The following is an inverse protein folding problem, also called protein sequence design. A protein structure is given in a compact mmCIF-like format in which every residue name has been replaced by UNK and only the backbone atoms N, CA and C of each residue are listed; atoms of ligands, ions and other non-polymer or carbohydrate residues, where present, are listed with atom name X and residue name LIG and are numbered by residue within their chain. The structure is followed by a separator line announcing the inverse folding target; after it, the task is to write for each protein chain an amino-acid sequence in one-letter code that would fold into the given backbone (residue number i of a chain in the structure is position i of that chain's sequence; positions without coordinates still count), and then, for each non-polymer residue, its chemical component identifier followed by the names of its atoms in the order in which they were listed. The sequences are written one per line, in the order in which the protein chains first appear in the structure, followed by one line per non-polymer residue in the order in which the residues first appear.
data_IF_036547801591
#
_entry.id   IF_036547801591
#
_cell.length_a   1.000
_cell.length_b   1.000
_cell.length_c   1.000
_cell.angle_alpha   90.00
_cell.angle_beta   90.00
_cell.angle_gamma   90.00
#
_symmetry.space_group_name_H-M   'P 1'
#
loop_
_entity.id
_entity.type
_entity.pdbx_description
1 polymer ?
#
# COMPACT_ATOMS: atom_id res chain seq x y z
N UNK A 1 6.40 6.74 -23.25
CA UNK A 1 5.85 6.13 -22.44
C UNK A 1 5.37 7.57 -21.07
N UNK A 2 4.03 7.60 -21.25
CA UNK A 2 3.28 8.11 -20.70
C UNK A 2 3.43 8.35 -19.08
N UNK A 3 3.97 8.22 -18.05
CA UNK A 3 4.29 8.35 -16.31
C UNK A 3 2.29 9.11 -16.25
N UNK A 4 1.22 8.22 -16.10
CA UNK A 4 0.76 8.72 -15.50
C UNK A 4 0.32 8.41 -13.71
N UNK A 5 0.05 9.89 -13.50
CA UNK A 5 0.90 10.22 -11.77
C UNK A 5 -0.83 10.46 -11.22
N UNK A 6 -1.55 9.50 -11.11
CA UNK A 6 -2.98 9.52 -9.80
C UNK A 6 -2.54 10.19 -8.68
N UNK A 7 -3.48 11.35 -9.10
CA UNK A 7 -3.82 12.38 -7.78
C UNK A 7 -5.51 11.77 -7.02
N UNK A 8 -5.63 11.69 -6.11
CA UNK A 8 -6.25 11.26 -5.05
C UNK A 8 -6.27 9.65 -4.46
N UNK A 9 -5.49 9.57 -3.72
CA UNK A 9 -5.86 8.46 -3.15
C UNK A 9 -6.27 8.09 -1.43
N UNK A 10 -7.58 7.97 -1.34
CA UNK A 10 -7.86 7.95 0.04
C UNK A 10 -6.71 7.40 1.04
N UNK A 11 -6.55 8.08 2.16
CA UNK A 11 -5.76 7.12 3.21
C UNK A 11 -6.58 6.76 4.00
N UNK A 12 -6.37 5.40 4.22
CA UNK A 12 -7.32 4.55 5.31
C UNK A 12 -7.04 5.41 6.72
N UNK A 13 -7.87 5.75 7.30
CA UNK A 13 -7.85 6.22 8.77
C UNK A 13 -7.92 5.00 10.07
N UNK A 14 -8.43 4.14 9.67
CA UNK A 14 -8.58 3.32 10.37
C UNK A 14 -8.16 1.61 10.95
N UNK A 15 -6.90 0.99 11.64
CA UNK A 15 -5.80 0.14 11.19
C UNK A 15 -6.45 -1.17 11.14
N UNK A 16 -7.97 -1.24 11.89
CA UNK A 16 -8.95 -2.67 11.14
C UNK A 16 -9.24 -2.52 9.38
N UNK A 17 -9.33 -1.37 8.88
CA UNK A 17 -9.71 -0.90 7.80
C UNK A 17 -8.52 -1.40 6.60
N UNK A 18 -7.32 -1.28 6.85
CA UNK A 18 -6.67 -1.38 6.09
C UNK A 18 -6.31 -2.58 5.58
N UNK A 19 -6.25 -3.57 6.64
CA UNK A 19 -6.07 -5.43 5.77
C UNK A 19 -7.64 -5.65 4.73
N UNK A 20 -8.97 -5.28 5.28
CA UNK A 20 -9.51 -5.23 4.14
C UNK A 20 -9.64 -3.76 2.51
N UNK A 21 -9.18 -2.97 2.84
CA UNK A 21 -8.92 -2.25 2.14
C UNK A 21 -7.92 -2.94 1.35
N UNK A 22 -6.22 -3.39 1.79
CA UNK A 22 -5.35 -3.58 0.98
C UNK A 22 -6.08 -5.00 0.04
N UNK A 23 -7.11 -6.10 0.81
CA UNK A 23 -7.41 -7.22 -0.06
C UNK A 23 -8.18 -7.09 -1.24
N UNK A 24 -8.91 -5.61 -0.87
CA UNK A 24 -9.70 -5.25 -1.95
C UNK A 24 -8.90 -4.23 -2.91
N UNK A 25 -7.58 -4.55 -3.20
CA UNK A 25 -6.88 -3.26 -3.63
C UNK A 25 -6.74 -4.50 -5.35
N UNK A 26 -7.36 -3.65 -6.29
CA UNK A 26 -6.56 -3.84 -7.87
C UNK A 26 -5.83 -3.26 -8.03
N UNK A 27 -5.08 -4.15 -8.74
CA UNK A 27 -3.53 -4.18 -9.37
C UNK A 27 -3.53 -2.42 -10.37
N UNK A 28 -2.16 -2.20 -9.90
CA UNK A 28 -1.99 -0.46 -9.98
C UNK A 28 -2.96 0.44 -8.84
N UNK A 29 -3.66 -0.27 -8.09
CA UNK A 29 -4.03 0.82 -7.08
C UNK A 29 -2.62 0.98 -5.99
N UNK A 30 -2.62 2.16 -5.29
CA UNK A 30 -1.93 2.55 -4.19
C UNK A 30 -2.11 3.69 -3.29
N UNK A 31 -1.92 3.77 -2.22
CA UNK A 31 -2.08 4.00 -1.37
C UNK A 31 -1.18 4.77 -0.69
N UNK A 32 -0.53 6.41 0.23
CA UNK A 32 -0.11 6.95 0.93
C UNK A 32 -0.10 6.54 2.76
N UNK A 33 1.16 6.43 3.01
CA UNK A 33 0.62 6.29 4.78
C UNK A 33 2.16 6.66 5.26
N UNK A 34 1.99 7.58 6.66
CA UNK A 34 3.31 7.86 6.85
C UNK A 34 4.28 6.99 7.60
N UNK A 35 5.48 7.27 7.80
CA UNK A 35 6.27 6.34 8.23
C UNK A 35 6.01 5.42 9.97
N UNK A 36 5.23 5.98 10.27
CA UNK A 36 4.88 5.60 11.57
C UNK A 36 4.47 4.61 11.35
N UNK A 37 3.22 4.19 10.19
CA UNK A 37 2.46 3.01 9.72
C UNK A 37 3.43 1.95 9.32
N UNK A 38 4.42 2.76 8.34
CA UNK A 38 5.10 1.30 7.18
C UNK A 38 5.53 0.60 7.63
N UNK A 39 5.90 -0.41 9.33
CA UNK A 39 6.18 -1.44 9.87
C UNK A 39 4.51 -2.13 9.64
N UNK A 40 3.71 -1.20 10.50
CA UNK A 40 2.18 -2.32 10.48
C UNK A 40 1.65 -2.55 8.77
N UNK A 41 1.73 -1.95 8.04
CA UNK A 41 1.35 -2.08 6.60
C UNK A 41 2.13 -2.79 5.47
N UNK A 42 3.68 -3.28 5.93
CA UNK A 42 4.34 -3.97 5.79
C UNK A 42 4.29 -5.65 6.07
N UNK A 43 3.83 -5.43 7.73
CA UNK A 43 3.19 -7.07 7.98
C UNK A 43 2.20 -7.32 7.65
N UNK A 44 0.89 -6.61 7.17
CA UNK A 44 -0.22 -6.37 6.78
C UNK A 44 -0.22 -7.22 5.12
N UNK A 45 0.37 -6.53 4.58
CA UNK A 45 1.37 -6.84 3.13
C UNK A 45 1.91 -8.72 3.00
N UNK A 46 2.64 -9.06 4.05
CA UNK A 46 3.33 -10.18 4.08
C UNK A 46 2.15 -10.94 4.17
N UNK A 47 1.48 -10.88 5.46
CA UNK A 47 0.07 -11.81 5.85
C UNK A 47 -0.61 -12.07 4.57
N UNK A 48 -1.13 -10.99 3.95
CA UNK A 48 -2.00 -11.16 2.64
C UNK A 48 -1.13 -12.04 1.22
N UNK A 49 -0.41 -11.40 1.44
CA UNK A 49 0.81 -12.26 0.50
C UNK A 49 0.94 -13.88 0.24
N UNK A 50 0.93 -14.47 2.47
CA UNK A 50 1.23 -15.60 2.71
C UNK A 50 -0.65 -16.43 2.37
N UNK A 51 -1.39 -15.40 2.59
CA UNK A 51 -3.04 -16.08 2.69
C UNK A 51 -3.00 -16.47 1.43
N UNK A 52 -3.12 -15.68 0.60
CA UNK A 52 -3.18 -15.44 -1.36
C UNK A 52 -2.12 -16.66 -1.89
N UNK A 53 -1.38 -17.15 -1.30
CA UNK A 53 -0.09 -17.83 -2.19
C UNK A 53 0.80 -17.07 -3.05
N UNK A 54 1.16 -15.99 -2.52
CA UNK A 54 1.52 -14.71 -3.54
C UNK A 54 0.95 -14.66 -4.62
N UNK A 55 -0.88 -15.09 -5.05
CA UNK A 55 -1.18 -13.80 -6.12
C UNK A 55 -1.63 -12.51 -5.59
N UNK A 56 -2.06 -12.19 -3.94
CA UNK A 56 -1.76 -10.93 -4.12
C UNK A 56 -0.26 -10.13 -3.66
N UNK A 57 0.59 -9.75 -3.82
CA UNK A 57 1.62 -8.99 -3.67
C UNK A 57 1.63 -7.48 -3.82
N UNK A 58 2.17 -6.89 -2.57
CA UNK A 58 2.31 -5.31 -2.24
C UNK A 58 4.12 -4.80 -2.55
N UNK A 59 4.27 -3.70 -3.20
CA UNK A 59 5.39 -2.79 -3.09
C UNK A 59 4.89 -1.57 -2.12
N UNK A 60 6.26 -1.45 -1.38
CA UNK A 60 5.93 -0.33 -0.30
C UNK A 60 7.24 0.60 -0.48
N UNK A 61 7.02 2.01 -0.96
CA UNK A 61 8.58 2.93 -1.34
C UNK A 61 8.16 3.83 -0.67
N UNK A 62 9.74 4.87 -0.60
CA UNK A 62 9.38 5.86 -0.04
C UNK A 62 9.19 6.70 -1.03
N UNK A 63 8.05 7.76 -1.12
CA UNK A 63 7.71 8.72 -2.34
C UNK A 63 8.46 10.21 -1.76
N UNK A 64 8.37 10.75 -0.72
CA UNK A 64 8.62 11.82 -0.01
C UNK A 64 10.29 11.86 1.07
N UNK A 65 10.93 12.32 0.67
CA UNK A 65 12.61 11.96 1.56
C UNK A 65 12.14 13.14 3.27
N UNK A 66 11.68 14.23 2.86
CA UNK A 66 11.09 15.31 3.63
C UNK A 66 10.25 15.17 4.40
N UNK A 67 9.28 14.44 4.29
CA UNK A 67 8.05 14.15 4.45
C UNK A 67 7.58 13.35 5.26
N UNK A 68 8.36 12.12 4.60
CA UNK A 68 8.61 10.66 5.45
C UNK A 68 7.50 10.44 5.03
N UNK A 69 6.86 10.34 3.62
CA UNK A 69 5.36 9.70 3.18
C UNK A 69 6.43 8.20 2.75
N UNK A 70 5.52 7.03 2.88
CA UNK A 70 5.70 6.16 1.92
C UNK A 70 4.57 5.50 1.37
N UNK A 71 4.51 5.19 -0.14
CA UNK A 71 3.02 4.66 -0.93
C UNK A 71 3.05 2.91 -1.01
N UNK A 72 2.10 2.43 -0.95
CA UNK A 72 2.06 0.79 -0.96
C UNK A 72 1.16 1.06 -1.90
N UNK A 73 1.76 0.08 -2.97
CA UNK A 73 1.21 -0.23 -4.26
C UNK A 73 0.43 -2.06 -4.50
N UNK A 74 -0.31 -2.00 -5.13
CA UNK A 74 -0.58 -3.58 -5.28
C UNK A 74 0.23 -3.69 -6.55
N UNK A 75 1.06 -4.92 -6.90
CA UNK A 75 2.09 -5.07 -8.01
C UNK A 75 1.76 -6.36 -8.72
N UNK A 76 0.80 -7.17 -8.36
CA UNK A 76 0.23 -8.33 -8.97
C UNK A 76 -0.94 -9.15 -7.88
#
# INVERSE_FOLDING_TARGET
MDIKIEKDVPIPRNHGVIRQEMTKMEVGESFLLPEEKKKNVRSVALAIQKETNKEKRFSILKVDKKTGEYRCWRVQ
#
